data_IF_327446871753
#
_entry.id   IF_327446871753
#
_cell.length_a   1.000
_cell.length_b   1.000
_cell.length_c   1.000
_cell.angle_alpha   90.00
_cell.angle_beta   90.00
_cell.angle_gamma   90.00
#
_symmetry.space_group_name_H-M   'P 1'
#
loop_
_entity.id
_entity.type
_entity.pdbx_description
1 polymer ?
#
# COMPACT_ATOMS: atom_id res chain seq x y z
N UNK A 1 -6.56 -6.70 1.06
CA UNK A 1 -5.20 -6.21 0.12
C UNK A 1 -3.36 -6.92 0.52
N UNK A 2 -2.54 -6.85 -0.20
CA UNK A 2 -1.56 -7.60 0.09
C UNK A 2 -0.71 -6.44 1.19
N UNK A 3 -0.86 -5.24 0.73
CA UNK A 3 0.30 -4.30 1.12
C UNK A 3 -0.15 -2.74 0.87
N UNK A 4 0.46 -1.80 1.12
CA UNK A 4 0.57 -0.75 1.15
C UNK A 4 1.70 -0.25 -0.11
N UNK A 5 1.83 0.58 -1.28
CA UNK A 5 2.57 0.62 -2.12
C UNK A 5 3.58 2.14 -1.27
N UNK A 6 4.46 2.00 -1.20
CA UNK A 6 4.92 3.29 -0.28
C UNK A 6 6.18 4.04 -1.62
N UNK A 7 6.36 3.30 -2.47
CA UNK A 7 7.39 3.77 -3.22
C UNK A 7 7.53 3.04 -4.68
N UNK A 8 7.40 3.54 -5.79
CA UNK A 8 7.67 2.83 -7.77
C UNK A 8 8.97 4.09 -8.17
N UNK A 9 10.01 3.10 -8.32
CA UNK A 9 11.05 3.72 -9.31
C UNK A 9 12.41 3.11 -9.30
N UNK A 10 12.62 2.91 -10.60
CA UNK A 10 13.93 2.00 -11.10
C UNK A 10 13.37 0.74 -11.62
N UNK A 11 12.25 0.37 -11.59
CA UNK A 11 11.03 -0.60 -12.18
C UNK A 11 11.16 -1.52 -10.93
N UNK A 12 11.14 -0.89 -9.82
CA UNK A 12 11.03 -1.66 -8.24
C UNK A 12 9.95 -0.96 -7.55
N UNK A 13 8.81 -1.54 -6.99
CA UNK A 13 7.96 -1.66 -5.98
C UNK A 13 8.15 -1.63 -4.26
N UNK A 14 8.15 -0.45 -3.52
CA UNK A 14 8.81 -0.60 -2.34
C UNK A 14 7.02 -1.49 -1.77
N UNK A 15 6.58 -2.22 -1.02
CA UNK A 15 5.10 -2.54 -0.54
C UNK A 15 5.61 -3.02 0.83
N UNK A 16 4.96 -2.21 1.50
CA UNK A 16 4.44 -2.48 2.94
C UNK A 16 3.65 -3.20 3.01
N UNK A 17 4.22 -4.53 3.87
CA UNK A 17 2.62 -5.41 4.28
C UNK A 17 2.35 -5.32 5.59
N UNK A 18 1.20 -5.71 5.71
CA UNK A 18 0.43 -5.78 6.96
C UNK A 18 0.92 -6.03 8.30
N UNK A 19 2.67 -6.99 8.26
CA UNK A 19 2.78 -7.16 9.19
C UNK A 19 4.16 -6.11 9.63
N UNK A 20 3.82 -5.08 8.65
CA UNK A 20 5.40 -3.91 8.88
C UNK A 20 6.25 -4.13 8.25
N UNK A 21 6.76 -5.03 7.28
CA UNK A 21 7.65 -6.33 6.86
C UNK A 21 7.33 -4.95 5.56
N UNK A 22 8.94 -3.75 4.73
CA UNK A 22 9.24 -3.91 3.59
C UNK A 22 9.79 -4.84 2.72
N UNK A 23 9.01 -4.93 1.38
CA UNK A 23 9.03 -5.68 0.55
C UNK A 23 9.46 -5.24 -0.92
N UNK A 24 10.26 -5.44 -1.79
CA UNK A 24 10.87 -4.82 -3.05
C UNK A 24 10.26 -5.95 -3.81
N UNK A 25 9.33 -5.60 -4.99
CA UNK A 25 8.49 -6.36 -6.10
C UNK A 25 9.12 -5.87 -7.36
N UNK A 26 9.72 -6.66 -7.99
CA UNK A 26 9.37 -6.15 -9.85
C UNK A 26 8.54 -5.84 -10.44
N UNK A 27 8.44 -4.53 -11.35
CA UNK A 27 7.40 -4.16 -11.50
C UNK A 27 7.17 -5.11 -12.70
N UNK A 28 7.79 -5.32 -13.16
CA UNK A 28 7.11 -7.01 -14.47
C UNK A 28 6.27 -7.69 -13.89
N UNK A 29 6.40 -8.01 -12.80
CA UNK A 29 5.28 -9.06 -12.08
C UNK A 29 4.12 -8.75 -11.32
N UNK A 30 4.18 -7.44 -11.81
CA UNK A 30 3.13 -6.79 -11.39
C UNK A 30 1.76 -7.06 -11.87
N UNK A 31 0.73 -7.88 -11.43
CA UNK A 31 -0.60 -7.89 -12.66
C UNK A 31 -1.51 -7.24 -12.34
N UNK A 32 -1.70 -6.45 -11.04
CA UNK A 32 -2.60 -5.58 -10.76
C UNK A 32 -2.41 -4.78 -9.40
N UNK A 33 -2.47 -3.35 -9.35
CA UNK A 33 -2.83 -2.70 -8.72
C UNK A 33 -4.30 -1.45 -8.27
N UNK A 34 -4.66 -1.02 -7.40
CA UNK A 34 -5.32 -0.28 -6.62
C UNK A 34 -5.18 0.72 -5.95
N UNK A 35 -5.95 2.12 -6.54
CA UNK A 35 -5.70 3.19 -5.11
C UNK A 35 -6.65 2.77 -3.86
N UNK A 36 -5.69 2.85 -2.52
CA UNK A 36 -7.09 2.84 -2.33
C UNK A 36 -6.86 4.18 -0.99
N UNK A 37 -8.41 4.60 -0.65
CA UNK A 37 -9.17 6.05 -0.47
C UNK A 37 -8.17 5.77 1.04
N UNK A 38 -8.03 6.92 0.99
CA UNK A 38 -6.88 7.39 2.95
C UNK A 38 -8.31 7.21 3.65
N UNK A 39 -7.95 6.35 5.16
CA UNK A 39 -9.03 5.81 5.93
C UNK A 39 -9.71 7.06 6.34
N UNK A 40 -11.07 6.41 6.44
CA UNK A 40 -11.98 7.72 6.79
C UNK A 40 -12.03 8.43 8.00
N UNK A 41 -12.98 9.64 8.26
CA UNK A 41 -12.18 10.26 9.78
C UNK A 41 -12.52 9.57 10.77
N UNK A 42 -12.17 9.88 11.35
CA UNK A 42 -12.79 9.01 13.09
C UNK A 42 -14.17 9.19 13.24
N UNK A 43 -15.35 7.98 13.43
CA UNK A 43 -16.72 8.74 14.20
C UNK A 43 -17.19 9.76 15.01
N UNK A 44 -17.38 10.59 15.12
CA UNK A 44 -17.49 11.41 16.36
C UNK A 44 -18.39 10.84 16.78
N UNK A 45 -18.00 10.11 18.27
CA UNK A 45 -18.99 9.94 19.03
C UNK A 45 -19.64 11.21 19.83
N UNK A 46 -20.67 11.18 19.53
CA UNK A 46 -21.57 12.49 20.09
C UNK A 46 -21.30 12.92 21.69
N UNK A 47 -21.09 13.56 21.92
CA UNK A 47 -21.31 14.02 23.67
C UNK A 47 -22.54 13.66 24.60
#
# INVERSE_FOLDING_TARGET
MVGVLESWSGKILSVRRRNGELVEVPEEIVVAGKVVPPMPPPKRRGV
#
